data_IF_862821232352
#
_entry.id   IF_862821232352
#
_cell.length_a   1.000
_cell.length_b   1.000
_cell.length_c   1.000
_cell.angle_alpha   90.00
_cell.angle_beta   90.00
_cell.angle_gamma   90.00
#
_symmetry.space_group_name_H-M   'P 1'
#
loop_
_entity.id
_entity.type
_entity.pdbx_description
1 polymer ?
#
# COMPACT_ATOMS: atom_id res chain seq x y z
N UNK A 1 -14.57 16.79 -26.13
CA UNK A 1 -14.66 15.93 -26.28
C UNK A 1 -13.02 15.10 -26.59
N UNK A 2 -12.56 16.34 -27.01
CA UNK A 2 -10.79 15.89 -27.54
C UNK A 2 -10.52 16.09 -26.11
N UNK A 3 -10.65 16.71 -25.28
CA UNK A 3 -9.96 16.67 -23.75
C UNK A 3 -10.52 15.37 -23.09
N UNK A 4 -11.41 15.06 -22.54
CA UNK A 4 -11.44 14.30 -22.11
C UNK A 4 -10.84 12.47 -22.92
N UNK A 5 -10.92 12.64 -24.14
CA UNK A 5 -10.26 11.57 -24.68
C UNK A 5 -8.95 11.08 -24.46
N UNK A 6 -8.02 12.57 -24.14
CA UNK A 6 -6.70 12.13 -24.12
C UNK A 6 -6.40 12.00 -22.56
N UNK A 7 -6.80 12.28 -21.79
CA UNK A 7 -7.34 12.01 -20.40
C UNK A 7 -7.03 11.04 -20.05
N UNK A 8 -8.31 9.95 -20.90
CA UNK A 8 -8.50 8.59 -20.75
C UNK A 8 -6.99 8.04 -21.23
N UNK A 9 -6.35 8.41 -22.66
CA UNK A 9 -5.32 7.60 -22.83
C UNK A 9 -4.12 8.28 -22.40
N UNK A 10 -3.78 9.29 -21.77
CA UNK A 10 -2.90 9.52 -21.35
C UNK A 10 -2.84 9.14 -19.72
N UNK A 11 -4.20 8.17 -18.67
CA UNK A 11 -3.98 7.84 -17.65
C UNK A 11 -3.82 6.40 -18.05
N UNK A 12 -3.89 6.18 -19.45
CA UNK A 12 -3.60 4.71 -19.58
C UNK A 12 -2.26 4.22 -20.35
N UNK A 13 -1.59 5.16 -20.90
CA UNK A 13 -0.30 5.64 -20.63
C UNK A 13 1.13 5.83 -19.56
N UNK A 14 0.16 6.88 -18.71
CA UNK A 14 1.25 7.27 -17.64
C UNK A 14 0.19 7.27 -16.50
N UNK A 15 -0.10 5.94 -15.55
CA UNK A 15 -0.91 5.55 -14.79
C UNK A 15 -0.52 6.31 -13.61
N UNK A 16 0.53 7.12 -13.25
CA UNK A 16 1.64 7.73 -12.00
C UNK A 16 1.49 8.94 -12.11
N UNK A 17 0.56 9.52 -13.34
CA UNK A 17 0.56 11.45 -13.36
C UNK A 17 -1.17 10.79 -12.86
N UNK A 18 -1.83 10.25 -13.41
CA UNK A 18 -3.42 10.60 -13.70
C UNK A 18 -4.28 8.97 -12.88
N UNK A 19 -4.93 9.77 -12.20
CA UNK A 19 -6.20 8.88 -10.95
C UNK A 19 -6.65 8.16 -12.22
N UNK A 20 -6.75 6.90 -11.54
CA UNK A 20 -7.45 6.00 -12.31
C UNK A 20 -9.23 6.40 -12.50
N UNK A 21 -9.54 6.97 -11.65
CA UNK A 21 -10.66 7.70 -12.32
C UNK A 21 -10.90 8.47 -13.36
N UNK A 22 -10.38 9.50 -13.76
CA UNK A 22 -10.37 10.61 -14.96
C UNK A 22 -9.98 9.63 -16.47
N UNK A 23 -9.19 8.57 -15.92
CA UNK A 23 -8.78 7.93 -16.36
C UNK A 23 -9.66 6.72 -17.18
N UNK A 24 -10.84 6.53 -16.46
CA UNK A 24 -11.38 5.70 -16.54
C UNK A 24 -11.02 4.35 -16.17
N UNK A 25 -10.27 3.84 -15.63
CA UNK A 25 -9.25 2.41 -15.20
C UNK A 25 -10.22 1.63 -14.19
N UNK A 26 -11.26 2.06 -13.68
CA UNK A 26 -11.92 1.76 -12.48
C UNK A 26 -13.01 0.37 -13.11
N UNK A 27 -12.92 0.27 -13.98
CA UNK A 27 -13.60 -1.27 -14.96
C UNK A 27 -11.91 -2.16 -15.15
N UNK A 28 -10.98 -1.63 -15.51
CA UNK A 28 -9.61 -2.77 -16.09
C UNK A 28 -9.21 -2.98 -14.64
N UNK A 29 -10.06 -2.94 -13.30
CA UNK A 29 -8.87 -3.15 -11.64
C UNK A 29 -7.57 -2.67 -11.57
N UNK A 30 -7.12 -1.67 -12.21
CA UNK A 30 -6.03 -0.90 -12.70
C UNK A 30 -5.74 -0.07 -11.43
N UNK A 31 -5.29 -0.30 -10.73
CA UNK A 31 -4.87 1.37 -9.74
C UNK A 31 -3.62 1.20 -8.97
N UNK A 32 -3.62 2.60 -8.80
CA UNK A 32 -2.17 2.53 -7.78
C UNK A 32 -2.77 2.00 -6.13
N UNK A 33 -1.82 1.17 -5.45
CA UNK A 33 -2.46 0.57 -4.28
C UNK A 33 -1.06 0.67 -3.14
N UNK A 34 -1.50 0.30 -2.07
CA UNK A 34 -0.56 0.65 -1.01
C UNK A 34 -0.50 -0.86 0.32
N UNK A 35 0.41 -1.12 1.14
CA UNK A 35 0.03 -1.53 1.96
C UNK A 35 1.06 -0.87 3.36
N UNK A 36 0.16 -0.69 4.73
CA UNK A 36 0.99 0.11 5.50
C UNK A 36 1.25 -0.74 7.16
N UNK A 37 2.21 -0.85 7.11
CA UNK A 37 2.47 -2.07 8.40
C UNK A 37 3.08 -1.08 9.12
N UNK A 38 2.58 -1.29 10.48
CA UNK A 38 2.65 -0.76 11.60
C UNK A 38 3.26 -1.15 13.05
N UNK A 39 4.68 -1.37 13.51
CA UNK A 39 5.09 -2.07 14.23
C UNK A 39 4.60 -1.66 15.42
N UNK A 40 4.16 -2.25 16.55
CA UNK A 40 3.74 -2.19 17.76
C UNK A 40 2.22 -1.44 17.98
N UNK A 41 2.58 -0.40 18.61
CA UNK A 41 1.64 0.62 18.90
C UNK A 41 1.53 1.93 18.10
N UNK A 42 2.55 2.14 16.67
CA UNK A 42 2.12 2.90 15.88
C UNK A 42 0.68 3.30 15.50
N UNK A 43 0.12 2.59 15.18
CA UNK A 43 -1.06 2.37 14.47
C UNK A 43 -2.05 3.11 15.97
N UNK A 44 -2.21 3.00 16.85
CA UNK A 44 -2.30 3.48 18.17
C UNK A 44 -1.85 5.06 18.21
N UNK A 45 -0.84 5.36 17.80
CA UNK A 45 0.05 6.67 18.23
C UNK A 45 -0.86 7.47 16.85
N UNK A 46 -0.94 7.46 15.86
CA UNK A 46 -1.69 7.68 14.31
C UNK A 46 -2.91 7.87 14.75
N UNK A 47 -4.05 7.05 15.51
CA UNK A 47 -5.10 7.44 15.77
C UNK A 47 -5.51 8.37 16.80
N UNK A 48 -4.11 8.62 18.32
CA UNK A 48 -4.32 9.70 18.84
C UNK A 48 -4.07 10.92 18.36
N UNK A 49 -2.70 10.88 17.18
CA UNK A 49 -2.23 12.16 17.22
C UNK A 49 -2.49 12.53 15.99
N UNK A 50 -3.38 12.00 14.53
CA UNK A 50 -3.92 12.72 13.96
C UNK A 50 -5.41 13.10 13.90
N UNK A 51 -5.47 14.33 13.64
CA UNK A 51 -7.30 14.83 13.59
C UNK A 51 -7.32 14.45 12.26
N UNK A 52 -8.42 13.80 12.45
CA UNK A 52 -9.00 12.59 11.13
C UNK A 52 -10.87 12.80 11.38
N UNK A 53 -11.52 12.49 10.37
CA UNK A 53 -12.98 12.83 9.77
C UNK A 53 -13.57 11.84 10.88
N UNK A 54 -12.91 10.42 11.38
CA UNK A 54 -13.74 9.80 11.74
C UNK A 54 -12.87 8.50 12.41
N UNK A 55 -12.86 7.73 13.52
CA UNK A 55 -11.74 6.96 13.67
C UNK A 55 -11.50 5.78 12.78
N UNK A 56 -9.53 5.19 12.98
CA UNK A 56 -9.41 4.25 12.39
C UNK A 56 -10.76 3.15 12.47
N UNK A 57 -10.70 1.93 10.77
CA UNK A 57 -11.90 1.26 10.77
C UNK A 57 -11.90 -0.08 11.97
N UNK A 58 -10.80 -0.30 12.53
CA UNK A 58 -10.60 -1.28 13.41
C UNK A 58 -11.20 -1.07 15.14
N UNK A 59 -11.04 0.39 14.87
CA UNK A 59 -11.31 1.50 16.25
C UNK A 59 -13.08 1.83 15.94
N UNK A 60 -13.90 1.77 14.52
CA UNK A 60 -14.95 1.74 15.13
C UNK A 60 -16.06 0.61 15.26
N UNK A 61 -15.24 -0.50 14.13
CA UNK A 61 -15.64 -2.04 14.87
C UNK A 61 -15.68 -2.40 15.81
N UNK A 62 -15.03 -1.56 16.85
CA UNK A 62 -14.57 -2.44 17.90
C UNK A 62 -15.53 -1.88 18.64
N UNK A 63 -16.51 -1.05 18.47
CA UNK A 63 -17.72 -0.90 18.93
C UNK A 63 -18.57 -1.15 18.66
N UNK A 64 -18.82 -2.18 17.87
CA UNK A 64 -19.74 -3.12 17.55
C UNK A 64 -19.45 -4.83 17.98
N UNK A 65 -17.75 -5.03 18.17
CA UNK A 65 -17.29 -6.99 17.91
C UNK A 65 -16.53 -6.26 19.31
N UNK A 66 -16.24 -7.52 19.63
CA UNK A 66 -14.60 -7.09 20.48
C UNK A 66 -13.26 -7.19 19.95
N UNK A 67 -12.68 -7.25 20.10
CA UNK A 67 -11.27 -6.90 19.56
C UNK A 67 -10.80 -7.57 19.03
N UNK A 68 -10.78 -9.19 19.31
CA UNK A 68 -10.31 -9.89 18.06
C UNK A 68 -11.02 -10.15 16.93
N UNK A 69 -12.53 -9.81 17.01
CA UNK A 69 -13.39 -10.34 15.93
C UNK A 69 -12.97 -8.75 14.63
N UNK A 70 -12.85 -8.06 15.56
CA UNK A 70 -12.63 -6.46 14.83
C UNK A 70 -11.91 -6.35 14.03
N UNK A 71 -10.12 -6.98 14.70
CA UNK A 71 -9.14 -7.15 13.85
C UNK A 71 -9.30 -7.97 12.67
N UNK A 72 -10.40 -9.58 12.67
CA UNK A 72 -10.80 -10.31 11.70
C UNK A 72 -11.79 -9.60 10.67
N UNK A 73 -12.15 -8.71 11.15
CA UNK A 73 -13.13 -8.09 10.49
C UNK A 73 -12.69 -7.01 9.64
N UNK A 74 -11.40 -6.54 9.80
CA UNK A 74 -10.49 -4.94 9.08
C UNK A 74 -9.93 -6.30 7.97
N UNK A 75 -9.29 -7.22 8.57
CA UNK A 75 -8.52 -8.40 7.77
C UNK A 75 -9.06 -8.82 6.45
N UNK A 76 -10.63 -8.71 6.17
CA UNK A 76 -11.53 -9.39 5.16
C UNK A 76 -10.96 -7.93 3.86
N UNK A 77 -10.37 -6.73 3.88
CA UNK A 77 -9.63 -5.96 3.40
C UNK A 77 -8.18 -6.92 2.37
N UNK A 78 -7.95 -7.02 3.48
CA UNK A 78 -6.24 -7.54 3.15
C UNK A 78 -6.91 -9.09 1.95
N UNK A 79 -7.90 -9.84 2.64
CA UNK A 79 -8.33 -10.95 2.04
C UNK A 79 -9.16 -10.79 0.34
N UNK A 80 -9.91 -9.62 0.42
CA UNK A 80 -10.27 -8.82 -0.68
C UNK A 80 -9.42 -8.72 -1.51
N UNK A 81 -7.85 -7.78 -0.92
CA UNK A 81 -6.72 -7.36 -1.75
C UNK A 81 -5.97 -8.71 -2.56
N UNK A 82 -5.78 -9.67 -1.67
CA UNK A 82 -5.47 -11.15 -2.15
C UNK A 82 -5.96 -12.01 -3.31
N UNK A 83 -7.36 -11.41 -3.56
CA UNK A 83 -8.08 -12.19 -4.65
C UNK A 83 -7.45 -11.35 -6.27
N UNK A 84 -6.57 -10.21 -6.50
CA UNK A 84 -6.30 -9.47 -6.93
C UNK A 84 -5.11 -9.95 -7.37
N UNK A 85 -4.39 -9.33 -8.51
CA UNK A 85 -2.82 -10.00 -8.80
C UNK A 85 -2.12 -8.40 -7.87
N UNK A 86 -2.53 -7.22 -8.08
CA UNK A 86 -2.10 -6.42 -7.01
C UNK A 86 -1.66 -7.06 -5.75
N UNK A 87 -2.90 -7.94 -4.80
CA UNK A 87 -2.52 -8.44 -3.43
C UNK A 87 -1.09 -9.42 -3.93
N UNK A 88 -0.98 -10.28 -4.63
CA UNK A 88 -0.32 -11.26 -5.01
C UNK A 88 1.42 -10.62 -4.84
N UNK A 89 1.20 -9.05 -5.77
CA UNK A 89 3.07 -8.40 -5.46
C UNK A 89 3.07 -7.81 -4.25
N UNK A 90 1.54 -6.96 -3.69
CA UNK A 90 1.80 -6.75 -2.50
C UNK A 90 1.93 -7.28 -1.29
N UNK A 91 1.36 -8.61 -0.84
CA UNK A 91 1.72 -9.72 -0.45
C UNK A 91 3.42 -10.11 -0.53
N UNK A 92 4.07 -10.15 -1.63
CA UNK A 92 5.21 -10.74 -2.46
C UNK A 92 6.42 -10.13 -1.78
N UNK A 93 5.80 -8.63 -1.60
CA UNK A 93 6.84 -7.40 -1.05
C UNK A 93 7.10 -7.47 0.42
N UNK A 94 6.31 -7.99 1.35
CA UNK A 94 6.22 -7.72 2.22
C UNK A 94 7.54 -7.95 3.13
N UNK A 95 8.30 -9.59 2.90
CA UNK A 95 9.57 -9.96 3.40
C UNK A 95 11.07 -8.93 2.89
N UNK A 96 10.33 -7.94 1.86
CA UNK A 96 11.19 -7.30 1.90
C UNK A 96 11.22 -5.95 2.58
N UNK A 97 10.10 -5.41 2.82
CA UNK A 97 9.88 -4.12 3.60
C UNK A 97 9.99 -4.55 5.12
N UNK A 98 9.58 -5.81 5.37
CA UNK A 98 9.62 -5.85 7.28
C UNK A 98 11.18 -6.45 7.84
N UNK A 99 10.98 -7.20 9.16
CA UNK A 99 12.41 -8.08 9.08
C UNK A 99 11.13 -9.15 9.80
N UNK A 100 10.36 -9.21 10.62
CA UNK A 100 9.19 -10.09 11.70
C UNK A 100 7.97 -9.67 10.79
N UNK A 101 7.18 -10.17 9.96
CA UNK A 101 5.77 -9.86 9.93
C UNK A 101 4.96 -9.68 11.22
N UNK A 102 5.13 -10.55 12.16
CA UNK A 102 4.39 -11.09 13.19
C UNK A 102 4.81 -9.93 14.57
N UNK A 103 5.29 -8.88 14.00
CA UNK A 103 5.14 -7.47 15.00
C UNK A 103 4.57 -6.22 14.27
N UNK A 104 4.54 -6.65 13.20
CA UNK A 104 3.45 -5.54 12.19
C UNK A 104 2.13 -5.69 12.24
N UNK A 105 0.79 -4.67 12.10
CA UNK A 105 -0.56 -4.53 12.19
C UNK A 105 -0.26 -4.18 10.07
N UNK A 106 -0.75 -4.85 9.66
CA UNK A 106 -0.64 -4.86 8.02
C UNK A 106 -2.21 -4.38 7.42
N UNK A 107 -1.74 -2.81 7.16
CA UNK A 107 -3.49 -2.27 6.91
C UNK A 107 -3.40 -2.26 5.11
N UNK A 108 -4.53 -2.50 4.63
CA UNK A 108 -4.74 -1.72 2.98
C UNK A 108 -4.71 -0.18 3.17
N UNK A 109 -3.52 0.40 2.50
CA UNK A 109 -3.80 1.92 2.42
C UNK A 109 -5.02 2.95 1.93
N UNK A 110 -6.09 2.04 1.33
CA UNK A 110 -7.85 3.14 1.17
C UNK A 110 -8.37 3.16 2.22
N UNK A 111 -8.31 1.71 3.87
CA UNK A 111 -8.36 1.98 4.99
C UNK A 111 -7.68 2.96 5.86
N UNK A 112 -6.59 3.38 5.24
CA UNK A 112 -6.15 4.35 6.00
C UNK A 112 -6.24 5.51 5.74
N UNK A 113 -6.35 5.78 4.42
CA UNK A 113 -6.64 6.82 3.70
C UNK A 113 -8.15 7.58 3.53
N UNK A 114 -9.09 6.47 3.93
CA UNK A 114 -10.42 7.20 4.19
C UNK A 114 -10.68 7.79 5.55
N UNK A 115 -10.18 7.61 6.53
CA UNK A 115 -10.39 8.67 8.16
C UNK A 115 -9.68 9.70 7.83
N UNK A 116 -8.18 9.45 7.38
CA UNK A 116 -7.26 10.46 7.05
C UNK A 116 -7.48 11.87 6.47
N UNK A 117 -7.31 11.35 5.25
CA UNK A 117 -7.88 12.27 4.15
C UNK A 117 -9.59 12.80 3.84
N UNK A 118 -10.33 11.85 4.47
CA UNK A 118 -11.80 11.80 3.95
C UNK A 118 -12.35 11.22 3.02
N UNK A 119 -11.50 10.68 2.01
CA UNK A 119 -11.63 10.30 0.83
C UNK A 119 -11.73 8.24 1.02
N UNK A 120 -12.68 7.91 0.73
CA UNK A 120 -13.04 6.52 0.48
C UNK A 120 -13.13 5.76 -0.41
N UNK A 121 -12.29 5.77 -1.61
CA UNK A 121 -12.29 5.27 -2.89
C UNK A 121 -10.73 4.86 -3.36
N UNK A 122 -10.53 3.54 -4.12
CA UNK A 122 -9.58 3.07 -4.37
C UNK A 122 -8.42 4.03 -4.95
N UNK A 123 -7.89 4.85 -4.50
CA UNK A 123 -7.19 6.06 -5.51
C UNK A 123 -5.78 6.00 -4.52
N UNK A 124 -4.40 5.28 -5.06
CA UNK A 124 -3.21 5.05 -4.57
C UNK A 124 -2.50 6.01 -4.26
N UNK A 125 -2.42 7.31 -5.44
CA UNK A 125 -2.22 8.45 -5.45
C UNK A 125 -2.81 9.12 -4.17
N UNK A 126 -3.61 9.23 -3.01
CA UNK A 126 -3.90 9.43 -1.72
C UNK A 126 -3.15 8.92 -0.61
N UNK A 127 -3.05 7.55 -0.55
CA UNK A 127 -1.88 6.94 0.32
C UNK A 127 -0.28 6.70 -0.29
N UNK A 128 -0.28 7.68 -0.93
CA UNK A 128 1.28 7.49 -0.98
C UNK A 128 2.23 7.99 -0.36
N UNK A 129 3.85 8.40 -0.67
CA UNK A 129 4.69 8.88 0.12
C UNK A 129 4.03 10.55 0.54
N UNK A 130 3.27 10.99 -0.01
CA UNK A 130 2.52 12.41 0.39
C UNK A 130 1.95 12.10 1.96
N UNK A 131 1.37 11.18 1.80
CA UNK A 131 0.46 10.46 2.80
C UNK A 131 1.52 10.48 4.01
N UNK A 132 2.02 9.45 3.56
CA UNK A 132 3.46 8.90 4.57
C UNK A 132 4.14 10.19 5.44
N UNK A 133 4.69 11.55 4.44
CA UNK A 133 5.38 12.74 5.06
C UNK A 133 4.32 12.99 6.26
N UNK A 134 2.89 13.18 5.66
CA UNK A 134 1.89 14.15 6.49
C UNK A 134 1.75 13.20 7.66
N UNK A 135 1.78 12.36 8.22
CA UNK A 135 2.02 11.52 8.93
C UNK A 135 2.50 11.07 10.17
N UNK A 136 4.15 11.00 9.20
CA UNK A 136 5.05 11.38 9.93
C UNK A 136 5.81 12.54 10.91
N UNK A 137 5.32 13.81 9.40
CA UNK A 137 4.96 15.04 10.85
C UNK A 137 3.91 15.03 11.86
N UNK A 138 3.03 14.32 12.03
CA UNK A 138 2.42 14.50 13.06
C UNK A 138 2.70 13.58 14.42
N UNK A 139 3.23 12.25 13.96
CA UNK A 139 3.34 10.90 14.84
C UNK A 139 4.81 10.80 15.46
N UNK A 140 5.71 11.33 14.63
CA UNK A 140 7.24 11.56 14.69
C UNK A 140 7.55 9.97 15.20
N UNK A 141 7.42 9.13 14.53
CA UNK A 141 7.80 7.09 13.94
C UNK A 141 9.38 7.38 14.28
N UNK A 142 9.68 6.46 15.19
CA UNK A 142 11.32 5.81 14.67
C UNK A 142 11.14 4.92 13.32
N UNK A 143 12.65 4.72 13.06
CA UNK A 143 13.15 3.61 11.78
C UNK A 143 12.09 2.17 12.11
N UNK A 144 11.53 1.93 11.24
CA UNK A 144 10.61 0.97 10.89
C UNK A 144 9.38 0.85 11.63
N UNK A 145 8.95 1.77 12.45
CA UNK A 145 7.29 2.16 12.70
C UNK A 145 6.49 2.35 11.67
N UNK A 146 6.95 2.85 11.10
CA UNK A 146 5.78 2.83 9.83
C UNK A 146 6.78 2.35 8.88
N UNK A 147 6.05 1.36 7.81
CA UNK A 147 6.89 1.28 6.62
C UNK A 147 5.61 0.53 5.27
N UNK A 148 5.65 1.30 4.35
CA UNK A 148 4.63 1.31 3.15
C UNK A 148 5.16 0.70 1.91
N UNK A 149 4.63 -0.15 1.53
CA UNK A 149 4.71 -0.92 0.06
C UNK A 149 3.70 0.14 -0.77
N UNK A 150 3.84 0.51 -1.71
CA UNK A 150 3.37 1.40 -3.07
C UNK A 150 3.59 0.73 -4.06
N UNK A 151 2.53 -0.01 -4.35
CA UNK A 151 2.55 -0.05 -6.29
C UNK A 151 1.73 0.07 -7.05
N UNK A 152 2.28 0.70 -8.02
CA UNK A 152 1.55 2.01 -9.09
C UNK A 152 0.97 1.28 -9.82
N UNK A 153 -0.07 1.97 -10.82
CA UNK A 153 -1.11 0.84 -11.48
C UNK A 153 -0.47 0.55 -12.55
N UNK A 154 -0.46 -0.16 -13.65
CA UNK A 154 0.16 -0.53 -15.12
C UNK A 154 -0.28 -0.02 -15.91
N UNK A 155 0.83 0.58 -16.42
CA UNK A 155 0.54 1.44 -17.67
C UNK A 155 0.20 0.02 -19.30
N UNK A 156 -0.46 -0.06 -19.84
CA UNK A 156 -1.27 -0.58 -20.62
C UNK A 156 -0.48 -1.44 -21.56
N UNK A 157 0.88 -0.27 -21.85
CA UNK A 157 1.78 -0.80 -23.24
C UNK A 157 3.19 -1.74 -22.65
N UNK A 158 2.66 -1.98 -20.89
CA UNK A 158 4.03 -2.65 -20.21
C UNK A 158 3.75 -3.94 -19.37
N UNK A 159 4.65 -4.93 -19.20
CA UNK A 159 4.34 -5.67 -18.66
C UNK A 159 4.97 -5.93 -17.41
N UNK A 160 4.61 -4.58 -16.44
CA UNK A 160 5.35 -4.35 -15.37
C UNK A 160 4.67 -3.51 -14.90
N UNK A 161 4.54 -3.82 -13.21
CA UNK A 161 4.72 -2.75 -12.55
C UNK A 161 5.58 -2.38 -11.37
N UNK A 162 5.40 -0.70 -11.11
CA UNK A 162 6.73 -0.49 -10.27
C UNK A 162 5.94 -0.13 -9.04
N UNK A 163 7.13 -0.47 -7.98
CA UNK A 163 6.73 -0.58 -6.27
C UNK A 163 7.78 0.52 -5.72
N UNK A 164 7.50 1.03 -4.48
CA UNK A 164 8.35 2.06 -3.93
C UNK A 164 7.79 1.22 -2.61
N UNK A 165 9.14 0.85 -1.50
CA UNK A 165 9.17 0.58 -0.37
C UNK A 165 9.61 1.78 0.57
N UNK A 166 8.93 2.22 2.10
CA UNK A 166 9.12 3.84 2.28
C UNK A 166 8.98 3.72 3.80
N UNK A 167 10.04 3.61 4.34
CA UNK A 167 10.19 4.18 5.60
C UNK A 167 9.19 5.67 6.02
N UNK A 168 8.74 5.43 7.04
CA UNK A 168 7.98 7.09 7.47
C UNK A 168 8.96 7.95 7.72
N UNK A 169 10.17 7.46 8.65
CA UNK A 169 11.03 8.55 9.44
C UNK A 169 12.79 8.66 8.27
N UNK A 170 12.57 7.28 7.49
CA UNK A 170 14.17 7.46 6.83
C UNK A 170 13.33 7.70 5.31
N UNK A 171 12.53 7.52 4.71
CA UNK A 171 12.14 8.13 3.45
C UNK A 171 11.90 6.72 2.42
N UNK A 172 12.62 6.96 1.29
CA UNK A 172 12.64 5.62 0.09
C UNK A 172 13.92 4.48 0.87
N UNK A 173 13.51 3.55 0.91
CA UNK A 173 13.94 2.27 1.36
C UNK A 173 14.46 1.28 -0.09
N UNK A 174 13.35 1.15 -0.71
CA UNK A 174 13.65 0.53 -1.89
C UNK A 174 12.48 0.78 -3.17
N UNK A 175 13.21 0.57 -3.95
CA UNK A 175 12.28 0.76 -5.70
C UNK A 175 12.61 -0.07 -6.92
N UNK A 176 11.86 -0.63 -7.46
CA UNK A 176 12.06 -1.24 -8.36
C UNK A 176 11.02 -1.58 -9.32
N UNK A 177 10.74 -2.90 -10.09
CA UNK A 177 9.37 -3.13 -10.29
C UNK A 177 9.41 -4.89 -10.44
N UNK A 178 8.08 -5.54 -10.22
CA UNK A 178 7.53 -6.74 -10.33
C UNK A 178 6.94 -7.19 -11.98
N UNK A 179 7.06 -7.76 -12.47
CA UNK A 179 6.41 -8.55 -13.85
C UNK A 179 5.13 -8.96 -13.58
N UNK A 180 3.99 -8.54 -14.36
CA UNK A 180 2.73 -9.24 -14.57
C UNK A 180 2.63 -10.48 -14.38
N UNK A 181 3.83 -11.12 -15.03
CA UNK A 181 3.55 -12.62 -15.22
C UNK A 181 4.11 -13.69 -14.36
N UNK A 182 4.86 -12.62 -13.53
CA UNK A 182 5.37 -13.47 -11.74
C UNK A 182 4.19 -13.31 -10.57
N UNK A 183 3.41 -11.74 -10.89
CA UNK A 183 2.09 -11.95 -9.95
C UNK A 183 1.39 -12.93 -10.24
N UNK A 184 0.94 -13.18 -11.68
CA UNK A 184 -0.05 -13.99 -11.91
C UNK A 184 0.36 -15.62 -11.45
N UNK A 185 1.33 -15.97 -11.51
CA UNK A 185 1.89 -17.58 -11.37
C UNK A 185 2.34 -17.62 -9.74
N UNK A 186 2.19 -16.66 -8.94
CA UNK A 186 1.73 -16.80 -7.68
C UNK A 186 0.85 -16.49 -6.98
N UNK A 187 0.65 -17.55 -5.31
CA UNK A 187 -0.80 -17.68 -4.64
C UNK A 187 -0.50 -16.31 -3.32
N UNK A 188 -1.41 -15.80 -3.43
CA UNK A 188 -1.34 -14.67 -2.92
C UNK A 188 -0.90 -14.74 -1.06
N UNK A 189 -0.55 -15.68 -1.15
CA UNK A 189 -0.03 -16.21 0.52
C UNK A 189 1.30 -16.72 0.45
N UNK A 190 2.37 -16.43 1.23
CA UNK A 190 3.57 -17.63 0.85
C UNK A 190 3.42 -18.67 0.96
N UNK A 191 4.15 -19.57 0.52
CA UNK A 191 4.45 -21.15 0.22
C UNK A 191 6.24 -21.27 0.39
N UNK A 192 5.92 -22.61 1.12
CA UNK A 192 7.67 -22.78 1.53
C UNK A 192 8.26 -23.03 1.04
N UNK A 193 9.35 -22.21 -0.16
CA UNK A 193 10.20 -21.92 -0.86
C UNK A 193 10.02 -21.24 -1.89
N UNK A 194 8.80 -20.34 -1.83
CA UNK A 194 8.32 -19.33 -2.43
C UNK A 194 9.17 -18.02 -2.65
N UNK A 195 9.85 -17.76 -3.64
CA UNK A 195 10.30 -16.92 -4.40
C UNK A 195 9.92 -15.63 -5.46
N UNK A 196 9.16 -14.75 -4.75
CA UNK A 196 8.66 -13.55 -6.07
C UNK A 196 9.80 -12.81 -6.30
N UNK A 197 9.82 -12.81 -7.56
CA UNK A 197 11.16 -11.99 -8.71
C UNK A 197 10.73 -10.54 -8.42
N UNK A 198 12.05 -9.66 -8.19
CA UNK A 198 11.79 -8.49 -7.66
C UNK A 198 13.13 -7.73 -8.45
N UNK A 199 12.57 -7.16 -9.45
CA UNK A 199 13.59 -6.13 -10.15
C UNK A 199 14.01 -5.08 -9.43
N UNK A 200 14.66 -5.01 -8.57
CA UNK A 200 15.65 -3.67 -7.78
C UNK A 200 16.09 -2.83 -8.93
N UNK A 201 15.92 -1.50 -8.94
CA UNK A 201 16.50 -0.20 -9.46
C UNK A 201 16.93 0.90 -8.27
N UNK A 202 16.78 0.89 -7.11
CA UNK A 202 17.21 2.01 -6.38
C UNK A 202 16.65 0.88 -4.57
N UNK A 203 18.16 0.89 -4.23
CA UNK A 203 18.42 -0.08 -2.77
C UNK A 203 18.78 0.86 -1.77
N UNK A 204 18.66 2.14 -0.35
CA UNK A 204 19.39 2.27 0.59
C UNK A 204 19.95 1.10 1.04
N UNK A 205 21.51 0.88 1.42
CA UNK A 205 22.30 0.36 1.97
C UNK A 205 21.84 -0.21 3.47
N UNK A 206 21.67 -0.62 3.91
CA UNK A 206 21.50 -0.93 5.33
C UNK A 206 22.74 -0.81 5.89
N UNK A 207 22.99 0.07 6.46
CA UNK A 207 24.33 0.18 7.77
C UNK A 207 24.40 -1.22 8.02
N UNK A 208 25.36 -1.89 7.71
CA UNK A 208 26.21 -3.20 8.27
C UNK A 208 26.12 -3.00 9.48
N UNK A 209 25.51 -3.89 10.40
CA UNK A 209 25.75 -3.74 11.80
C UNK A 209 26.95 -4.25 11.80
N UNK A 210 27.80 -3.22 12.82
CA UNK A 210 28.99 -3.89 13.27
C UNK A 210 29.18 -5.07 13.93
#
# INVERSE_FOLDING_TARGET
MIAVVAVVIMGNLLPEKISFLPAMRYYAGNWATSIWCFRGDAEATMETSVVKSSALVVNQLAKLYDGATAEIMTDKVAAFRAMHTHGRALNGLLPRALDDEAHYRIREGEIVAGPLVGWNFGEGHLHNEQLVAAVQRRCNFADGDLRVIILEGQPIHVQKQWYRIVDAKTGLFEAGYVTVEDMLSRQPWPEPGDEFPVHVTTQRGTPSKP
#
